data_IF_766391215502
#
_entry.id   IF_766391215502
#
_cell.length_a   1.000
_cell.length_b   1.000
_cell.length_c   1.000
_cell.angle_alpha   90.00
_cell.angle_beta   90.00
_cell.angle_gamma   90.00
#
_symmetry.space_group_name_H-M   'P 1'
#
loop_
_entity.id
_entity.type
_entity.pdbx_description
1 polymer ?
#
# COMPACT_ATOMS: atom_id res chain seq x y z
N UNK A 1 26.52 31.80 2.94
CA UNK A 1 25.36 31.33 4.33
C UNK A 1 25.01 29.89 4.37
N UNK A 2 24.82 29.20 4.92
CA UNK A 2 24.85 27.90 5.55
C UNK A 2 23.54 27.21 4.72
N UNK A 3 22.19 28.22 6.07
CA UNK A 3 21.13 28.17 5.48
C UNK A 3 20.53 29.80 6.31
N UNK A 4 19.06 30.35 5.95
CA UNK A 4 18.21 31.25 6.44
C UNK A 4 17.10 30.77 7.45
N UNK A 5 16.94 29.17 7.07
CA UNK A 5 16.30 28.76 8.05
C UNK A 5 16.50 27.88 9.48
N UNK A 6 16.14 28.28 10.65
CA UNK A 6 16.38 28.04 11.68
C UNK A 6 16.23 26.38 12.57
N UNK A 7 15.07 25.83 11.47
CA UNK A 7 14.92 24.52 11.37
C UNK A 7 16.04 23.29 11.07
N UNK A 8 16.49 24.18 9.89
CA UNK A 8 17.60 23.46 9.11
C UNK A 8 18.62 23.41 9.76
N UNK A 9 18.95 24.62 9.91
CA UNK A 9 20.43 24.99 10.66
C UNK A 9 20.11 24.16 12.52
N UNK A 10 19.21 23.74 12.89
CA UNK A 10 18.69 22.96 14.38
C UNK A 10 19.12 21.19 14.00
N UNK A 11 18.39 20.94 12.49
CA UNK A 11 18.62 19.22 12.14
C UNK A 11 20.40 19.45 11.62
N UNK A 12 21.12 20.57 11.02
CA UNK A 12 22.21 20.05 11.19
C UNK A 12 23.69 20.09 12.29
N UNK A 13 22.82 20.97 13.38
CA UNK A 13 23.60 20.87 14.43
C UNK A 13 23.48 20.13 15.63
N UNK A 14 22.28 19.51 15.19
CA UNK A 14 21.78 18.25 16.21
C UNK A 14 21.20 18.52 17.41
N UNK A 15 20.49 20.14 17.67
CA UNK A 15 20.29 20.84 18.55
C UNK A 15 19.18 21.29 18.22
N UNK A 16 18.32 21.85 19.60
CA UNK A 16 17.06 22.39 19.86
C UNK A 16 16.65 23.53 18.66
N UNK A 17 15.47 23.72 18.34
CA UNK A 17 15.25 24.78 17.41
C UNK A 17 15.47 26.08 18.51
N UNK A 18 15.05 25.88 19.71
CA UNK A 18 15.04 27.34 21.29
C UNK A 18 16.58 27.44 20.80
N UNK A 19 18.02 26.66 20.75
CA UNK A 19 18.97 27.21 20.93
C UNK A 19 19.68 27.42 20.15
N UNK A 20 19.37 27.44 18.65
CA UNK A 20 19.65 28.21 17.58
C UNK A 20 19.84 29.76 17.83
N UNK A 21 18.75 30.55 18.67
CA UNK A 21 18.64 31.75 18.62
C UNK A 21 19.76 32.21 19.54
N UNK A 22 20.38 30.93 20.27
CA UNK A 22 21.87 31.56 21.15
C UNK A 22 22.92 31.39 20.89
N UNK A 23 22.83 30.94 18.99
CA UNK A 23 24.21 30.68 18.33
C UNK A 23 24.90 32.03 17.80
N UNK A 24 26.07 32.22 17.70
CA UNK A 24 26.60 33.22 17.00
C UNK A 24 26.53 32.90 15.16
N UNK A 25 26.81 34.10 14.57
CA UNK A 25 26.30 34.26 13.08
C UNK A 25 27.58 33.14 12.00
N UNK A 26 28.78 32.84 13.06
CA UNK A 26 30.05 32.00 12.50
C UNK A 26 30.18 30.84 13.03
N UNK A 27 30.27 29.87 11.55
CA UNK A 27 30.47 28.51 12.25
C UNK A 27 31.91 27.88 11.74
N UNK A 28 32.14 27.28 12.03
CA UNK A 28 33.47 26.83 11.78
C UNK A 28 33.24 25.24 11.56
N UNK A 29 33.42 24.80 9.70
CA UNK A 29 33.05 23.38 9.32
C UNK A 29 34.02 22.72 9.15
N UNK A 30 34.19 21.69 9.38
CA UNK A 30 35.50 20.37 9.11
C UNK A 30 34.76 19.14 8.24
N UNK A 31 34.75 19.79 7.03
CA UNK A 31 34.27 18.33 5.77
C UNK A 31 35.61 17.04 6.15
N UNK A 32 34.77 16.45 7.17
CA UNK A 32 35.77 14.73 7.77
C UNK A 32 35.21 13.94 6.54
N UNK A 33 34.00 13.56 5.26
CA UNK A 33 33.87 13.18 4.44
C UNK A 33 33.84 13.45 3.17
N UNK A 34 33.45 13.11 1.93
CA UNK A 34 32.89 13.48 0.74
C UNK A 34 32.40 12.12 0.43
N UNK A 35 31.32 12.08 0.10
CA UNK A 35 30.30 10.98 -0.51
C UNK A 35 29.96 10.97 -1.58
N UNK A 36 30.49 10.55 -2.94
CA UNK A 36 29.74 10.73 -4.69
C UNK A 36 29.08 9.12 -4.64
N UNK A 37 27.97 9.93 -5.10
CA UNK A 37 27.16 8.92 -5.68
C UNK A 37 27.62 8.50 -7.06
N UNK A 38 28.39 7.30 -7.21
CA UNK A 38 28.65 7.12 -9.09
C UNK A 38 27.49 5.68 -9.25
N UNK A 39 26.82 5.65 -10.93
CA UNK A 39 26.33 4.47 -11.41
C UNK A 39 27.61 3.30 -10.99
N UNK A 40 26.86 2.21 -10.49
CA UNK A 40 27.80 0.99 -10.06
C UNK A 40 27.72 0.72 -12.06
N UNK A 41 28.85 -0.44 -12.21
CA UNK A 41 29.11 -1.22 -13.46
C UNK A 41 28.00 -2.00 -13.53
N UNK A 42 27.55 -2.68 -14.34
CA UNK A 42 26.75 -3.17 -15.14
C UNK A 42 27.69 -4.98 -15.05
N UNK A 43 27.84 -5.32 -14.16
CA UNK A 43 28.78 -6.49 -13.64
C UNK A 43 28.13 -7.80 -12.96
N UNK A 44 29.01 -8.29 -12.73
CA UNK A 44 28.72 -9.80 -11.37
C UNK A 44 28.32 -9.43 -10.10
N UNK A 45 29.34 -8.21 -9.92
CA UNK A 45 29.67 -7.56 -8.89
C UNK A 45 27.90 -7.08 -8.20
N UNK A 46 27.55 -6.53 -9.77
CA UNK A 46 25.73 -5.66 -8.99
C UNK A 46 25.03 -6.89 -9.26
N UNK A 47 25.32 -8.00 -9.86
CA UNK A 47 24.39 -9.03 -9.98
C UNK A 47 24.45 -9.56 -8.48
N UNK A 48 25.33 -9.75 -8.17
CA UNK A 48 25.18 -10.62 -6.75
C UNK A 48 24.94 -9.38 -5.38
N UNK A 49 25.24 -8.42 -5.84
CA UNK A 49 24.47 -7.29 -4.98
C UNK A 49 22.77 -7.91 -4.88
N UNK A 50 22.01 -7.36 -5.81
CA UNK A 50 21.03 -7.06 -6.48
C UNK A 50 20.25 -8.62 -6.01
N UNK A 51 20.82 -9.52 -6.38
CA UNK A 51 19.63 -11.01 -6.65
C UNK A 51 20.46 -12.85 -6.09
N UNK A 52 21.83 -12.36 -5.33
CA UNK A 52 22.31 -12.97 -4.64
C UNK A 52 23.50 -14.43 -5.68
N UNK A 53 24.72 -14.54 -5.06
CA UNK A 53 25.24 -14.72 -5.19
C UNK A 53 25.02 -15.88 -6.49
N UNK A 54 25.73 -16.06 -7.68
CA UNK A 54 25.32 -16.92 -8.68
C UNK A 54 23.99 -17.01 -9.55
N UNK A 55 22.75 -16.28 -8.92
CA UNK A 55 21.44 -16.16 -9.18
C UNK A 55 21.08 -15.70 -10.86
N UNK A 56 22.25 -14.86 -10.87
CA UNK A 56 22.26 -13.93 -12.34
C UNK A 56 23.99 -13.73 -13.02
N UNK A 57 23.94 -14.38 -14.23
CA UNK A 57 25.19 -14.55 -15.12
C UNK A 57 25.71 -13.35 -15.92
N UNK A 58 24.47 -13.20 -16.59
CA UNK A 58 24.76 -12.01 -17.82
C UNK A 58 23.54 -10.68 -17.62
N UNK A 59 24.16 -10.08 -18.29
CA UNK A 59 23.20 -8.39 -18.21
C UNK A 59 22.13 -8.76 -18.79
N UNK A 60 21.68 -9.67 -19.66
CA UNK A 60 20.55 -9.99 -20.41
C UNK A 60 19.40 -10.44 -19.45
N UNK A 61 19.99 -11.30 -18.82
CA UNK A 61 19.42 -12.14 -17.83
C UNK A 61 19.07 -11.36 -16.57
N UNK A 62 19.85 -10.21 -16.23
CA UNK A 62 19.80 -9.52 -15.08
C UNK A 62 18.44 -8.29 -15.84
N UNK A 63 18.58 -7.84 -17.02
CA UNK A 63 17.58 -7.01 -17.72
C UNK A 63 15.75 -7.74 -17.77
N UNK A 64 16.21 -8.70 -18.11
CA UNK A 64 14.72 -9.65 -17.95
C UNK A 64 14.50 -10.16 -16.65
N UNK A 65 15.17 -10.05 -15.71
CA UNK A 65 14.83 -9.90 -14.37
C UNK A 65 13.88 -8.71 -14.07
N UNK A 66 14.64 -7.71 -13.93
CA UNK A 66 14.40 -6.49 -14.13
C UNK A 66 12.85 -6.07 -14.28
N UNK A 67 12.98 -6.74 -15.70
CA UNK A 67 11.71 -6.38 -16.53
C UNK A 67 10.53 -6.97 -15.63
N UNK A 68 10.84 -8.20 -15.55
CA UNK A 68 9.57 -9.38 -14.79
C UNK A 68 9.30 -8.99 -13.65
N UNK A 69 10.34 -8.35 -12.51
CA UNK A 69 10.17 -7.58 -11.60
C UNK A 69 8.94 -5.86 -11.26
N UNK A 70 9.47 -5.41 -12.98
CA UNK A 70 8.39 -3.63 -12.98
C UNK A 70 7.25 -4.30 -13.62
N UNK A 71 7.15 -5.29 -14.32
CA UNK A 71 5.45 -6.04 -15.03
C UNK A 71 5.43 -6.43 -13.74
N UNK A 72 5.69 -7.13 -12.78
CA UNK A 72 4.98 -7.34 -11.73
C UNK A 72 4.54 -5.96 -10.85
N UNK A 73 5.34 -5.10 -10.76
CA UNK A 73 4.82 -3.61 -9.59
C UNK A 73 4.09 -3.02 -10.64
N UNK A 74 4.04 -3.01 -11.87
CA UNK A 74 2.62 -2.00 -12.98
C UNK A 74 1.98 -2.78 -13.14
N UNK A 75 1.66 -3.98 -12.75
CA UNK A 75 0.51 -5.47 -12.67
C UNK A 75 -0.25 -4.69 -11.44
N UNK A 76 0.52 -4.43 -10.44
CA UNK A 76 -0.44 -4.20 -8.73
C UNK A 76 -1.02 -3.45 -8.88
N UNK A 77 0.02 -2.29 -9.35
CA UNK A 77 -0.75 -0.77 -9.07
C UNK A 77 -1.87 -0.31 -10.49
N UNK A 78 -1.61 -0.91 -11.95
CA UNK A 78 -3.03 -1.38 -12.76
C UNK A 78 -4.24 -1.86 -11.58
N UNK A 79 -3.87 -2.97 -11.49
CA UNK A 79 -5.12 -3.58 -10.53
C UNK A 79 -5.79 -2.53 -9.35
N UNK A 80 -4.94 -1.81 -8.52
CA UNK A 80 -5.13 -1.01 -7.62
C UNK A 80 -6.48 -0.11 -8.30
N UNK A 81 -5.60 0.76 -9.50
CA UNK A 81 -6.55 1.78 -9.89
C UNK A 81 -7.46 1.47 -10.63
N UNK A 82 -7.60 0.01 -11.39
CA UNK A 82 -8.67 -0.74 -11.84
C UNK A 82 -10.11 -0.64 -10.96
N UNK A 83 -9.39 -1.63 -9.64
CA UNK A 83 -10.40 -1.35 -8.13
C UNK A 83 -10.79 -0.09 -7.92
N UNK A 84 -10.28 0.91 -7.88
CA UNK A 84 -10.68 2.21 -7.51
C UNK A 84 -11.72 3.16 -8.68
N UNK A 85 -11.10 2.65 -9.74
CA UNK A 85 -11.99 3.14 -10.84
C UNK A 85 -13.52 2.07 -10.94
N UNK A 86 -13.28 0.98 -10.81
CA UNK A 86 -14.34 0.09 -10.49
C UNK A 86 -15.64 0.13 -9.80
N UNK A 87 -15.28 0.33 -8.04
CA UNK A 87 -15.58 1.17 -7.01
C UNK A 87 -16.29 2.26 -7.24
N UNK A 88 -15.64 2.99 -7.81
CA UNK A 88 -16.27 4.39 -8.10
C UNK A 88 -17.74 4.09 -9.05
N UNK A 89 -17.34 3.74 -9.75
CA UNK A 89 -18.65 4.11 -11.52
C UNK A 89 -19.76 2.51 -11.34
N UNK A 90 -19.38 1.79 -10.46
CA UNK A 90 -20.24 0.60 -9.99
C UNK A 90 -21.55 1.54 -9.03
N UNK A 91 -20.58 1.82 -7.98
CA UNK A 91 -21.28 3.16 -6.98
C UNK A 91 -21.83 3.58 -7.68
N UNK A 92 -21.54 4.31 -8.35
CA UNK A 92 -22.52 6.01 -9.03
C UNK A 92 -23.40 5.34 -9.90
N UNK A 93 -23.40 4.30 -10.94
CA UNK A 93 -24.28 3.59 -11.79
C UNK A 93 -25.40 2.68 -10.93
N UNK A 94 -24.76 2.21 -10.04
CA UNK A 94 -26.10 1.42 -9.00
C UNK A 94 -27.03 2.25 -8.34
N UNK A 95 -26.17 3.09 -7.47
CA UNK A 95 -26.51 4.35 -6.25
C UNK A 95 -27.65 3.46 -5.51
N UNK A 96 -27.18 3.27 -4.86
CA UNK A 96 -27.88 2.24 -3.78
C UNK A 96 -28.40 3.10 -2.73
N UNK A 97 -29.87 3.05 -2.29
CA UNK A 97 -30.66 4.54 -1.76
C UNK A 97 -30.45 3.22 -0.27
N UNK A 98 -29.84 4.49 0.73
CA UNK A 98 -29.79 3.95 2.03
C UNK A 98 -30.70 5.39 3.08
N UNK A 99 -30.87 4.50 3.76
CA UNK A 99 -31.80 4.98 5.10
C UNK A 99 -31.18 6.35 5.94
N UNK A 100 -30.81 7.48 4.85
CA UNK A 100 -29.86 8.57 5.30
C UNK A 100 -30.15 9.21 6.85
N UNK A 101 -31.27 9.75 6.87
CA UNK A 101 -31.90 9.95 8.69
C UNK A 101 -31.69 9.02 9.78
N UNK A 102 -31.71 7.20 9.24
CA UNK A 102 -31.94 6.49 10.52
C UNK A 102 -30.37 6.23 10.39
N UNK A 103 -29.30 6.67 9.64
CA UNK A 103 -27.76 6.08 9.65
C UNK A 103 -27.15 7.06 10.78
N UNK A 104 -27.69 8.18 9.99
CA UNK A 104 -26.65 9.48 11.06
C UNK A 104 -27.43 9.50 12.10
N UNK A 105 -28.51 9.00 12.73
CA UNK A 105 -28.57 8.74 14.57
C UNK A 105 -28.29 7.89 14.98
N UNK A 106 -28.09 6.59 14.15
CA UNK A 106 -27.38 5.60 14.55
C UNK A 106 -26.26 5.54 14.98
N UNK A 107 -25.32 6.02 14.07
CA UNK A 107 -23.81 7.00 14.16
C UNK A 107 -24.04 7.61 15.46
N UNK A 108 -24.61 8.39 15.98
CA UNK A 108 -24.69 9.36 16.99
C UNK A 108 -24.60 8.03 18.46
N UNK A 109 -25.70 7.12 18.07
CA UNK A 109 -25.81 6.63 19.54
C UNK A 109 -25.58 5.24 19.60
N UNK A 110 -24.66 4.75 18.93
CA UNK A 110 -23.64 3.28 18.98
C UNK A 110 -21.87 4.13 18.49
N UNK A 111 -21.70 4.66 18.73
CA UNK A 111 -20.29 5.83 19.02
C UNK A 111 -19.83 5.70 20.25
N UNK A 112 -18.56 4.68 20.41
CA UNK A 112 -18.15 4.91 22.03
C UNK A 112 -18.19 6.29 22.59
N UNK A 113 -17.62 7.36 21.81
CA UNK A 113 -17.24 8.56 22.26
C UNK A 113 -18.37 9.20 21.64
N UNK A 114 -18.83 10.36 22.56
CA UNK A 114 -19.87 11.30 21.64
C UNK A 114 -19.53 12.09 20.74
N UNK A 115 -20.60 11.73 20.05
CA UNK A 115 -19.91 12.99 18.49
C UNK A 115 -21.13 13.69 18.18
N UNK A 116 -21.28 14.95 17.65
CA UNK A 116 -22.20 16.22 17.61
C UNK A 116 -22.89 15.91 16.34
N UNK A 117 -23.72 16.11 16.01
CA UNK A 117 -24.73 16.07 14.98
C UNK A 117 -23.72 16.96 13.74
N UNK A 118 -22.96 18.28 13.71
CA UNK A 118 -22.18 18.73 13.56
C UNK A 118 -21.19 17.92 12.41
N UNK A 119 -20.12 17.12 13.39
CA UNK A 119 -19.61 15.81 13.32
C UNK A 119 -20.04 15.00 12.07
N UNK A 120 -21.15 14.36 12.48
CA UNK A 120 -22.17 13.46 11.76
C UNK A 120 -22.41 13.72 10.81
N UNK A 121 -22.69 15.01 10.41
CA UNK A 121 -23.09 15.40 8.98
C UNK A 121 -22.15 15.92 7.98
N UNK A 122 -20.82 16.49 8.71
CA UNK A 122 -19.42 16.42 8.23
C UNK A 122 -19.07 15.01 7.21
N UNK A 123 -19.09 13.74 8.09
CA UNK A 123 -18.21 12.31 7.56
C UNK A 123 -19.05 11.63 7.09
N UNK A 124 -20.49 12.22 7.14
CA UNK A 124 -21.61 11.02 6.37
C UNK A 124 -21.57 11.13 5.25
N UNK A 125 -21.50 11.69 4.25
CA UNK A 125 -20.83 11.99 3.19
C UNK A 125 -19.87 10.53 2.96
N UNK A 126 -18.71 10.68 3.49
CA UNK A 126 -17.80 9.67 3.39
C UNK A 126 -18.54 8.23 4.05
N UNK A 127 -18.64 7.95 4.93
CA UNK A 127 -19.32 7.31 5.32
C UNK A 127 -20.27 5.96 4.39
N UNK A 128 -21.53 6.99 3.61
CA UNK A 128 -22.74 6.29 3.26
C UNK A 128 -21.99 5.85 1.96
N UNK A 129 -20.65 6.63 1.31
CA UNK A 129 -20.36 6.18 0.35
C UNK A 129 -18.94 4.79 0.48
N UNK A 130 -18.68 4.70 1.18
CA UNK A 130 -18.33 3.60 2.15
C UNK A 130 -19.35 2.32 1.77
N UNK A 131 -20.35 2.79 3.20
CA UNK A 131 -21.81 1.59 3.15
C UNK A 131 -22.48 1.19 1.52
N UNK A 132 -22.00 2.01 0.36
CA UNK A 132 -23.39 1.85 -0.69
C UNK A 132 -22.19 0.42 -1.31
N UNK A 133 -20.72 1.40 -1.18
CA UNK A 133 -19.55 -0.24 -1.93
C UNK A 133 -19.67 -1.39 -1.00
N UNK A 134 -19.88 -1.40 0.46
CA UNK A 134 -19.95 -2.69 1.07
C UNK A 134 -21.41 -3.13 0.79
N UNK A 135 -22.38 -2.73 0.22
CA UNK A 135 -23.41 -3.14 -0.19
C UNK A 135 -23.53 -4.08 -1.52
N UNK A 136 -22.47 -2.99 -2.26
CA UNK A 136 -22.31 -3.82 -3.73
C UNK A 136 -21.65 -4.94 -3.90
N UNK A 137 -20.67 -4.61 -2.73
CA UNK A 137 -19.68 -5.70 -2.83
C UNK A 137 -19.86 -7.30 -2.04
N UNK A 138 -20.91 -7.26 -1.11
CA UNK A 138 -21.00 -7.84 -0.53
C UNK A 138 -22.50 -8.63 -1.45
N UNK A 139 -22.79 -8.14 -2.36
CA UNK A 139 -23.91 -8.07 -3.41
C UNK A 139 -23.42 -8.99 -4.30
N UNK A 140 -22.30 -9.08 -4.99
CA UNK A 140 -21.13 -9.93 -5.70
C UNK A 140 -20.41 -10.75 -5.35
N UNK A 141 -20.07 -11.02 -4.08
CA UNK A 141 -19.50 -12.04 -3.76
C UNK A 141 -20.61 -12.62 -3.27
N UNK A 142 -21.49 -12.59 -3.09
CA UNK A 142 -22.87 -13.93 -3.03
C UNK A 142 -23.56 -14.31 -4.43
N UNK A 143 -23.90 -13.44 -5.09
CA UNK A 143 -24.30 -14.05 -6.49
C UNK A 143 -22.86 -14.75 -7.25
N UNK A 144 -21.80 -14.00 -7.27
CA UNK A 144 -20.60 -15.55 -7.63
C UNK A 144 -20.00 -16.40 -6.72
N UNK A 145 -20.49 -16.41 -5.74
CA UNK A 145 -20.48 -17.67 -4.50
C UNK A 145 -19.30 -17.60 -4.16
N UNK A 146 -18.10 -16.46 -4.03
CA UNK A 146 -16.66 -16.13 -3.42
C UNK A 146 -16.91 -16.78 -2.21
N UNK A 147 -15.49 -17.56 -2.23
CA UNK A 147 -15.06 -18.03 -0.82
C UNK A 147 -13.55 -18.07 -0.57
N UNK A 148 -13.64 -17.41 0.90
CA UNK A 148 -12.45 -17.44 1.27
C UNK A 148 -12.00 -18.78 2.23
N UNK A 149 -10.91 -19.92 1.88
CA UNK A 149 -10.82 -20.87 2.56
C UNK A 149 -9.74 -20.31 3.95
N UNK A 150 -10.06 -21.17 5.10
CA UNK A 150 -9.32 -20.84 6.08
C UNK A 150 -7.13 -20.94 5.59
N UNK A 151 -7.37 -22.27 4.72
CA UNK A 151 -5.90 -22.09 3.87
C UNK A 151 -5.10 -20.83 3.14
N UNK A 152 -6.33 -20.82 1.88
CA UNK A 152 -5.68 -19.55 1.33
C UNK A 152 -5.50 -18.09 2.17
N UNK A 153 -5.98 -17.90 3.81
CA UNK A 153 -5.61 -16.95 4.43
C UNK A 153 -4.70 -16.99 4.53
N UNK A 154 -4.38 -18.70 5.28
CA UNK A 154 -2.48 -19.20 6.17
C UNK A 154 -1.53 -18.78 4.84
N UNK A 155 -2.04 -19.06 3.59
CA UNK A 155 -1.05 -19.25 2.30
C UNK A 155 -0.59 -17.90 2.06
N UNK A 156 -1.83 -16.67 2.29
CA UNK A 156 -1.29 -15.00 1.86
C UNK A 156 -0.71 -14.40 2.98
N UNK A 157 -0.47 -15.19 4.21
CA UNK A 157 -0.11 -14.78 5.11
C UNK A 157 1.25 -15.02 5.10
N UNK A 158 1.54 -16.49 5.06
CA UNK A 158 2.78 -16.80 4.31
C UNK A 158 3.94 -16.11 3.80
N UNK A 159 2.85 -16.09 2.62
CA UNK A 159 3.63 -15.50 1.65
C UNK A 159 4.08 -13.63 1.59
N UNK A 160 3.20 -13.21 2.61
CA UNK A 160 2.77 -11.66 2.93
C UNK A 160 4.62 -11.58 3.73
N UNK A 161 4.17 -12.57 4.44
CA UNK A 161 5.93 -13.12 5.81
C UNK A 161 7.00 -13.17 4.99
N UNK A 162 7.24 -13.92 4.39
CA UNK A 162 8.03 -14.73 3.40
C UNK A 162 8.76 -13.44 2.63
N UNK A 163 7.70 -12.65 1.84
CA UNK A 163 8.43 -11.60 0.76
C UNK A 163 8.81 -10.57 1.78
N UNK A 164 8.45 -9.87 3.20
CA UNK A 164 9.13 -8.88 3.33
C UNK A 164 9.98 -9.20 4.34
N UNK A 165 10.44 -10.51 5.27
CA UNK A 165 11.79 -10.92 5.65
C UNK A 165 13.09 -11.23 4.02
N UNK A 166 12.66 -11.61 3.31
CA UNK A 166 13.51 -11.81 2.48
C UNK A 166 13.90 -10.28 1.75
N UNK A 167 13.11 -9.51 1.83
CA UNK A 167 13.68 -8.25 1.81
C UNK A 167 14.72 -7.55 2.24
N UNK A 168 14.97 -7.90 3.77
CA UNK A 168 15.67 -8.03 4.45
C UNK A 168 17.24 -8.83 5.21
N UNK A 169 16.98 -9.26 3.98
CA UNK A 169 18.04 -10.47 3.90
C UNK A 169 18.29 -12.00 4.59
N UNK A 170 16.66 -11.87 5.55
CA UNK A 170 16.58 -12.70 6.20
C UNK A 170 15.00 -13.76 5.44
N UNK A 171 15.97 -15.14 5.04
CA UNK A 171 14.48 -15.97 4.65
C UNK A 171 14.29 -16.98 5.42
N UNK A 172 13.07 -17.09 5.91
CA UNK A 172 12.13 -18.06 7.30
C UNK A 172 11.96 -18.96 6.90
N UNK A 173 12.37 -20.02 7.78
CA UNK A 173 11.93 -21.46 7.69
C UNK A 173 10.53 -21.64 7.61
N UNK A 174 9.48 -22.24 6.46
CA UNK A 174 8.42 -22.77 6.26
C UNK A 174 7.75 -23.26 7.78
N UNK A 175 8.53 -23.42 8.45
CA UNK A 175 7.90 -24.06 10.63
C UNK A 175 7.49 -22.08 10.74
N UNK A 176 8.83 -21.56 10.75
CA UNK A 176 8.42 -20.71 11.62
C UNK A 176 7.22 -19.25 10.55
N UNK A 177 7.00 -19.74 9.42
CA UNK A 177 6.12 -18.93 9.17
C UNK A 177 4.90 -19.59 9.22
N UNK A 178 4.88 -20.59 9.48
CA UNK A 178 3.53 -21.15 10.00
C UNK A 178 2.92 -20.47 11.24
N UNK A 179 4.10 -20.82 12.21
CA UNK A 179 3.86 -20.43 13.79
C UNK A 179 3.02 -18.56 13.62
N UNK A 180 4.17 -17.56 13.11
CA UNK A 180 3.84 -16.57 12.68
C UNK A 180 2.62 -16.22 11.88
N UNK A 181 1.92 -17.02 10.91
CA UNK A 181 0.83 -16.69 10.06
C UNK A 181 -0.16 -17.57 11.31
N UNK A 182 -0.41 -18.85 11.57
CA UNK A 182 -1.21 -18.98 12.59
C UNK A 182 -1.71 -17.59 13.98
N UNK A 183 -0.48 -16.91 14.40
CA UNK A 183 -0.44 -16.11 15.19
C UNK A 183 -0.84 -14.73 14.72
N UNK A 184 -0.66 -14.13 13.47
CA UNK A 184 -1.83 -13.16 12.67
C UNK A 184 -2.86 -13.20 12.46
N UNK A 185 -3.30 -14.68 11.84
CA UNK A 185 -4.87 -15.09 11.79
C UNK A 185 -5.63 -15.01 13.41
N UNK A 186 -4.68 -15.56 14.33
CA UNK A 186 -5.70 -15.53 16.17
C UNK A 186 -5.81 -14.35 16.46
N UNK A 187 -5.34 -13.27 15.75
CA UNK A 187 -6.07 -12.21 16.29
C UNK A 187 -7.43 -11.25 14.88
N UNK A 188 -8.42 -11.00 16.11
CA UNK A 188 -9.79 -11.03 15.33
C UNK A 188 -9.84 -9.56 14.03
N UNK A 189 -9.00 -8.71 14.33
CA UNK A 189 -8.76 -7.31 13.26
C UNK A 189 -7.59 -7.84 12.26
N UNK A 190 -6.56 -8.66 12.72
CA UNK A 190 -5.68 -8.95 11.26
C UNK A 190 -6.44 -9.65 10.56
N UNK A 191 -7.00 -10.63 11.19
CA UNK A 191 -7.85 -12.05 10.64
C UNK A 191 -8.88 -11.33 9.78
N UNK A 192 -9.56 -10.40 9.92
CA UNK A 192 -10.59 -9.55 9.31
C UNK A 192 -9.88 -9.04 8.17
N UNK A 193 -8.87 -8.39 8.32
CA UNK A 193 -8.31 -7.37 7.06
C UNK A 193 -7.65 -8.30 5.98
N UNK A 194 -7.09 -9.93 6.72
CA UNK A 194 -6.91 -10.51 5.65
C UNK A 194 -7.75 -11.12 4.55
N UNK A 195 -9.17 -11.57 5.35
CA UNK A 195 -10.31 -11.93 4.92
C UNK A 195 -10.56 -11.08 3.67
N UNK A 196 -10.57 -9.73 4.22
CA UNK A 196 -11.44 -8.92 3.30
C UNK A 196 -10.53 -8.61 2.12
N UNK A 197 -8.98 -8.90 2.38
CA UNK A 197 -8.15 -8.48 1.07
C UNK A 197 -8.89 -9.66 0.12
N UNK A 198 -8.81 -10.62 0.66
CA UNK A 198 -8.80 -12.31 0.05
C UNK A 198 -9.68 -11.74 -0.94
N UNK A 199 -11.36 -11.86 -0.32
CA UNK A 199 -12.24 -11.50 -1.14
C UNK A 199 -12.32 -10.17 -2.02
N UNK A 200 -11.39 -9.31 -1.80
CA UNK A 200 -11.46 -8.08 -3.08
C UNK A 200 -10.57 -8.91 -3.98
N UNK A 201 -9.22 -9.29 -3.36
CA UNK A 201 -9.01 -9.94 -4.80
C UNK A 201 -9.39 -10.85 -5.76
N UNK A 202 -10.38 -11.96 -5.10
CA UNK A 202 -11.01 -12.71 -6.16
C UNK A 202 -12.43 -12.10 -6.52
N UNK A 203 -13.11 -11.22 -5.76
CA UNK A 203 -14.26 -10.02 -6.59
C UNK A 203 -13.52 -9.51 -8.20
N UNK A 204 -12.31 -9.00 -7.89
CA UNK A 204 -11.81 -8.25 -8.78
C UNK A 204 -11.63 -9.05 -9.97
N UNK A 205 -11.20 -10.26 -9.75
CA UNK A 205 -10.48 -10.80 -10.50
C UNK A 205 -12.18 -11.67 -11.38
N UNK A 206 -13.15 -12.07 -10.66
CA UNK A 206 -14.34 -12.04 -11.14
C UNK A 206 -14.81 -11.25 -11.91
N UNK A 207 -14.65 -9.92 -11.57
CA UNK A 207 -15.17 -8.43 -12.22
C UNK A 207 -14.33 -8.92 -13.73
N UNK A 208 -13.23 -8.71 -13.94
CA UNK A 208 -12.18 -8.45 -14.84
C UNK A 208 -12.67 -9.82 -16.12
N UNK A 209 -13.39 -11.00 -15.27
CA UNK A 209 -13.35 -12.19 -16.25
C UNK A 209 -14.86 -11.47 -16.93
N UNK A 210 -15.51 -10.83 -15.84
CA UNK A 210 -16.96 -10.44 -16.58
C UNK A 210 -17.62 -9.50 -16.85
N UNK A 211 -16.20 -7.93 -16.86
CA UNK A 211 -16.77 -6.90 -17.51
C UNK A 211 -15.59 -7.11 -18.67
N UNK A 212 -15.91 -6.71 -20.01
CA UNK A 212 -15.33 -5.99 -21.30
C UNK A 212 -14.45 -4.43 -20.58
N UNK A 213 -12.56 -4.91 -20.73
CA UNK A 213 -11.79 -3.98 -20.37
C UNK A 213 -11.30 -3.51 -21.16
N UNK A 214 -11.22 -1.95 -21.07
CA UNK A 214 -10.42 -1.24 -21.67
C UNK A 214 -9.06 -0.76 -21.52
N UNK A 215 -8.19 -1.55 -21.86
CA UNK A 215 -6.98 -0.98 -22.13
C UNK A 215 -5.93 0.00 -22.62
N UNK A 216 -5.44 1.03 -21.92
CA UNK A 216 -5.15 2.21 -22.07
C UNK A 216 -3.38 2.11 -21.72
N UNK A 217 -2.51 2.34 -23.26
CA UNK A 217 -1.52 2.61 -23.02
C UNK A 217 -0.86 3.83 -22.45
N UNK A 218 -0.55 4.21 -21.14
CA UNK A 218 0.05 5.07 -20.68
C UNK A 218 1.87 5.16 -20.36
N UNK A 219 2.00 6.62 -20.61
CA UNK A 219 3.54 7.02 -19.83
C UNK A 219 3.79 6.83 -18.37
N UNK A 220 5.42 6.69 -17.99
CA UNK A 220 5.30 6.57 -16.69
C UNK A 220 5.09 7.14 -15.59
N UNK A 221 5.81 8.26 -15.96
CA UNK A 221 5.19 9.49 -15.56
C UNK A 221 3.82 9.75 -15.13
N UNK A 222 2.80 9.84 -16.37
CA UNK A 222 1.05 9.95 -15.95
C UNK A 222 0.70 8.66 -15.33
N UNK A 223 1.13 7.57 -15.66
CA UNK A 223 0.97 6.39 -14.60
C UNK A 223 0.96 6.81 -13.41
N UNK A 224 2.36 6.88 -12.83
CA UNK A 224 2.27 7.36 -11.81
C UNK A 224 1.82 8.26 -10.97
N UNK A 225 1.54 9.47 -11.74
CA UNK A 225 0.35 10.51 -11.31
C UNK A 225 -0.93 10.19 -10.91
N UNK A 226 -1.57 8.99 -12.11
CA UNK A 226 -2.73 8.08 -11.09
C UNK A 226 -2.95 7.82 -10.63
N UNK A 227 -1.90 6.84 -10.22
CA UNK A 227 -1.54 6.08 -8.86
C UNK A 227 -1.33 6.81 -7.76
N UNK A 228 -1.10 8.03 -7.62
CA UNK A 228 -1.09 8.73 -6.58
C UNK A 228 -1.97 9.78 -6.15
N UNK A 229 -2.37 10.21 -7.35
CA UNK A 229 -3.50 11.63 -6.95
C UNK A 229 -4.76 10.96 -7.85
N UNK A 230 -5.25 10.10 -9.08
CA UNK A 230 -6.50 9.83 -9.57
C UNK A 230 -7.94 9.13 -8.70
#
# INVERSE_FOLDING_TARGET
MLTENHEDLAKMLGITHHDVHHLGEKFQVKVNEIKRIEPHAVDQELFDKLYGPGEVNAELEMRNKVKADLEQMFARDSDFLFKREFAKKITEMIDPKLPDTFLKRYIQLTNEKPVTVEMVEHDYPFYAAQLRWELIEGKIIRKYELRVSPDDAMTHVKQVLASRYAQYGLPMEDEMLNEFAKQTLAKKEEAKNVYDFLYEEKMIAVVKEKCTLNEIAIGYEDFIHKVQHG
#
